data_IF_390826047505
#
_entry.id   IF_390826047505
#
_cell.length_a   1.000
_cell.length_b   1.000
_cell.length_c   1.000
_cell.angle_alpha   90.00
_cell.angle_beta   90.00
_cell.angle_gamma   90.00
#
_symmetry.space_group_name_H-M   'P 1'
#
loop_
_entity.id
_entity.type
_entity.pdbx_description
1 polymer ?
#
# COMPACT_ATOMS: atom_id res chain seq x y z
N UNK A 1 -2.52 -6.53 18.32
CA UNK A 1 -1.80 -5.08 17.52
C UNK A 1 -2.82 -4.93 16.93
N UNK A 2 -2.63 -3.44 16.73
CA UNK A 2 -3.86 -2.74 16.36
C UNK A 2 -3.76 -2.26 14.76
N UNK A 3 -4.91 -3.37 13.95
CA UNK A 3 -4.75 -3.51 12.46
C UNK A 3 -5.07 -1.91 11.99
N UNK A 4 -6.37 -1.33 12.48
CA UNK A 4 -6.78 -0.31 12.31
C UNK A 4 -5.82 1.13 12.06
N UNK A 5 -4.61 1.06 12.46
CA UNK A 5 -3.66 1.70 11.87
C UNK A 5 -2.61 2.03 10.68
N UNK A 6 -3.43 0.88 9.79
CA UNK A 6 -3.15 0.82 8.46
C UNK A 6 -4.01 1.26 7.49
N UNK A 7 -4.37 2.13 7.01
CA UNK A 7 -5.38 2.72 6.24
C UNK A 7 -5.01 2.42 4.80
N UNK A 8 -5.81 1.93 4.10
CA UNK A 8 -5.36 1.61 2.56
C UNK A 8 -6.41 2.67 1.65
N UNK A 9 -5.97 3.08 0.50
CA UNK A 9 -6.86 4.19 -0.18
C UNK A 9 -8.17 3.49 -0.70
N UNK A 10 -7.99 2.15 -1.21
CA UNK A 10 -8.99 1.73 -2.54
C UNK A 10 -9.32 0.26 -1.75
N UNK A 11 -10.01 -0.30 -2.57
CA UNK A 11 -10.58 -1.79 -2.59
C UNK A 11 -9.21 -2.59 -2.90
N UNK A 12 -8.97 -2.33 -4.15
CA UNK A 12 -7.58 -3.52 -4.56
C UNK A 12 -6.34 -3.24 -3.44
N UNK A 13 -6.06 -2.00 -3.05
CA UNK A 13 -4.75 -2.12 -1.91
C UNK A 13 -5.01 -2.60 -1.19
N UNK A 14 -6.63 -2.55 -0.37
CA UNK A 14 -7.11 -3.43 0.64
C UNK A 14 -6.64 -4.83 0.52
N UNK A 15 -6.98 -5.17 -0.63
CA UNK A 15 -7.18 -6.98 -0.82
C UNK A 15 -5.47 -7.04 -1.00
N UNK A 16 -4.73 -6.16 -1.67
CA UNK A 16 -2.81 -6.69 -1.55
C UNK A 16 -2.58 -6.61 -0.17
N UNK A 17 -2.45 -5.25 0.49
CA UNK A 17 -2.28 -5.40 1.76
C UNK A 17 -2.51 -6.57 2.53
N UNK A 18 -4.01 -6.50 2.41
CA UNK A 18 -4.15 -8.26 3.61
C UNK A 18 -3.99 -8.85 3.37
N UNK A 19 -3.32 -9.48 1.79
CA UNK A 19 -2.82 -10.51 1.31
C UNK A 19 -1.35 -10.97 1.86
N UNK A 20 -0.67 -9.43 1.66
CA UNK A 20 0.82 -9.53 1.82
C UNK A 20 1.12 -9.60 3.13
N UNK A 21 0.52 -9.02 4.23
CA UNK A 21 0.79 -8.67 5.48
C UNK A 21 -0.87 -9.19 6.26
N UNK A 22 -1.03 -10.37 6.41
CA UNK A 22 -2.64 -10.69 6.87
C UNK A 22 -2.96 -9.80 8.42
N UNK A 23 -3.99 -9.16 8.82
CA UNK A 23 -4.56 -8.55 10.06
C UNK A 23 -4.93 -9.83 10.32
N UNK A 24 -5.59 -9.08 11.73
CA UNK A 24 -6.46 -10.04 12.68
C UNK A 24 -8.10 -10.48 12.58
N UNK A 25 -8.48 -8.62 12.33
CA UNK A 25 -9.63 -7.77 11.64
C UNK A 25 -9.81 -7.44 10.39
N UNK A 26 -8.82 -7.17 9.89
CA UNK A 26 -8.87 -6.42 8.49
C UNK A 26 -8.22 -5.03 8.50
N UNK A 27 -7.82 -4.60 7.59
CA UNK A 27 -7.49 -3.06 7.52
C UNK A 27 -8.43 -2.16 7.14
N UNK A 28 -8.09 -0.63 7.48
CA UNK A 28 -9.12 0.85 7.61
C UNK A 28 -8.87 0.92 6.27
N UNK A 29 -9.84 0.53 5.36
CA UNK A 29 -9.94 1.14 4.06
C UNK A 29 -10.70 2.32 3.92
N UNK A 30 -10.27 3.32 3.32
CA UNK A 30 -10.46 4.38 2.86
C UNK A 30 -11.17 4.49 1.40
N UNK A 31 -12.04 5.85 0.68
CA UNK A 31 -12.23 5.44 -0.50
C UNK A 31 -11.51 7.18 -1.51
N UNK A 32 -10.16 6.85 -1.70
CA UNK A 32 -9.11 7.85 -2.22
C UNK A 32 -8.55 8.83 -0.43
N UNK A 33 -7.09 9.12 -1.81
CA UNK A 33 -6.24 9.63 -1.00
C UNK A 33 -6.54 10.82 -0.35
N UNK A 34 -7.51 11.72 -0.31
CA UNK A 34 -8.05 12.65 0.70
C UNK A 34 -8.77 12.20 1.92
N UNK A 35 -9.42 11.12 1.86
CA UNK A 35 -10.01 9.74 2.98
C UNK A 35 -9.22 9.37 3.64
N UNK A 36 -7.89 9.15 3.01
CA UNK A 36 -7.03 8.35 4.04
C UNK A 36 -6.59 10.02 4.62
N UNK A 37 -5.63 10.76 4.69
CA UNK A 37 -5.18 11.81 4.61
C UNK A 37 -6.05 12.53 6.18
N UNK A 38 -7.43 12.63 5.91
CA UNK A 38 -8.43 12.93 6.76
C UNK A 38 -8.61 12.54 7.56
N UNK A 39 -8.80 10.83 7.58
CA UNK A 39 -8.73 9.60 8.83
C UNK A 39 -7.71 9.70 9.60
N UNK A 40 -6.27 9.62 8.94
CA UNK A 40 -5.17 9.69 9.94
C UNK A 40 -5.30 11.18 10.63
N UNK A 41 -5.31 12.42 9.93
CA UNK A 41 -5.64 13.62 10.85
C UNK A 41 -6.88 13.47 11.74
N UNK A 42 -7.83 13.42 11.52
CA UNK A 42 -8.73 13.32 12.44
C UNK A 42 -9.04 11.98 13.83
N UNK A 43 -8.61 11.07 13.86
CA UNK A 43 -8.72 9.68 13.93
C UNK A 43 -7.99 9.42 14.79
N UNK A 44 -6.35 9.67 14.28
CA UNK A 44 -4.76 9.33 14.43
C UNK A 44 -4.05 10.39 15.07
N UNK A 45 -4.33 11.30 15.14
CA UNK A 45 -4.17 13.00 15.41
C UNK A 45 -3.05 12.82 16.78
N UNK A 46 -2.62 11.80 17.61
CA UNK A 46 -1.75 11.75 17.90
C UNK A 46 -1.42 10.46 18.45
N UNK A 47 -2.18 9.62 17.64
CA UNK A 47 -1.71 7.94 17.23
C UNK A 47 -0.71 7.50 16.58
N UNK A 48 -0.12 6.33 16.25
CA UNK A 48 0.77 6.06 15.07
C UNK A 48 -0.46 5.46 14.09
N UNK A 49 0.17 6.00 13.01
CA UNK A 49 -0.81 5.56 11.55
C UNK A 49 0.15 5.65 10.21
N UNK A 50 -0.30 4.33 9.44
CA UNK A 50 0.37 4.53 8.09
C UNK A 50 -0.96 4.34 6.94
N UNK A 51 -0.75 5.42 6.25
CA UNK A 51 -1.38 5.76 5.13
C UNK A 51 -1.09 4.90 3.60
N UNK A 52 -1.62 4.11 2.70
CA UNK A 52 -1.24 3.31 1.68
C UNK A 52 -2.30 3.94 0.74
N UNK A 53 -1.28 4.34 -0.17
CA UNK A 53 -1.79 5.62 -1.01
C UNK A 53 -1.20 5.43 -3.00
N UNK A 54 -2.42 5.44 -3.96
CA UNK A 54 -1.66 5.85 -5.04
C UNK A 54 -1.37 6.85 -5.19
N UNK A 55 0.58 7.35 -6.02
CA UNK A 55 0.53 8.68 -6.37
C UNK A 55 -0.45 9.16 -7.53
N UNK A 56 -1.29 9.50 -7.40
CA UNK A 56 -2.31 9.77 -8.25
C UNK A 56 -2.68 11.45 -8.32
N UNK A 57 -2.86 12.03 -9.63
CA UNK A 57 -2.82 13.22 -10.00
C UNK A 57 -3.47 13.99 -8.99
N UNK A 58 -4.44 14.21 -7.77
CA UNK A 58 -4.10 15.07 -6.87
C UNK A 58 -3.52 14.89 -5.62
N UNK A 59 -2.11 15.23 -5.78
CA UNK A 59 -1.58 15.71 -4.20
C UNK A 59 -2.55 15.85 -3.17
N UNK A 60 -2.46 15.30 -2.42
CA UNK A 60 -3.05 15.52 -1.10
C UNK A 60 -2.14 16.61 -0.26
N UNK A 61 -2.45 17.85 -0.17
CA UNK A 61 -2.03 19.07 0.93
C UNK A 61 -1.41 18.63 2.10
N UNK A 62 -1.94 17.23 2.73
CA UNK A 62 -1.31 16.61 4.00
C UNK A 62 0.00 15.78 3.93
N UNK A 63 0.38 15.84 2.61
CA UNK A 63 1.29 15.06 2.64
C UNK A 63 3.10 16.26 2.20
N UNK A 64 2.44 17.66 2.15
CA UNK A 64 3.10 18.43 2.44
C UNK A 64 4.06 18.92 4.14
N UNK A 65 3.16 18.11 5.11
CA UNK A 65 3.47 17.94 6.28
C UNK A 65 4.36 17.05 6.18
N UNK A 66 4.70 16.23 5.55
CA UNK A 66 5.92 15.00 5.42
C UNK A 66 6.99 15.43 5.16
N UNK A 67 8.01 14.70 5.44
CA UNK A 67 9.55 14.68 4.57
C UNK A 67 9.68 13.06 3.80
N UNK A 68 10.38 13.16 3.39
CA UNK A 68 10.87 12.75 2.27
C UNK A 68 11.57 11.01 3.21
N UNK A 69 11.30 9.95 3.51
CA UNK A 69 12.64 8.90 3.97
C UNK A 69 13.68 8.11 2.70
N UNK A 70 12.74 8.19 1.92
CA UNK A 70 13.64 6.97 0.76
C UNK A 70 12.70 6.31 -0.18
N UNK A 71 12.85 6.34 -0.92
CA UNK A 71 12.14 5.53 -2.51
C UNK A 71 13.04 4.22 -3.32
N UNK A 72 12.49 3.19 -3.35
CA UNK A 72 12.91 2.12 -4.52
C UNK A 72 11.89 1.73 -5.93
N UNK A 73 12.08 1.52 -6.70
CA UNK A 73 11.29 1.46 -7.86
C UNK A 73 9.70 2.75 -7.75
N UNK A 74 8.69 1.88 -7.58
CA UNK A 74 7.17 2.38 -7.44
C UNK A 74 7.17 2.52 -5.98
N UNK A 75 7.86 2.28 -4.63
CA UNK A 75 7.32 2.76 -3.45
C UNK A 75 8.63 4.20 -2.87
N UNK A 76 7.25 4.88 -2.22
CA UNK A 76 8.02 5.80 -1.66
C UNK A 76 7.51 6.11 -0.10
N UNK A 77 8.70 6.61 0.99
CA UNK A 77 8.18 6.15 1.98
C UNK A 77 8.17 7.78 2.64
N UNK A 78 7.30 7.90 3.52
CA UNK A 78 7.43 9.69 3.96
C UNK A 78 6.77 9.27 5.26
N UNK A 79 7.38 10.65 6.47
CA UNK A 79 7.33 10.66 7.90
C UNK A 79 6.67 11.81 8.24
N UNK A 80 5.73 11.60 8.68
CA UNK A 80 5.19 13.58 9.22
C UNK A 80 6.32 13.90 10.27
N UNK A 81 6.30 15.12 9.61
CA UNK A 81 7.57 15.70 10.71
C UNK A 81 7.50 15.55 12.46
N UNK A 82 6.06 15.90 13.06
CA UNK A 82 6.09 16.17 14.33
C UNK A 82 4.88 15.04 14.35
N UNK A 83 4.72 13.79 13.90
CA UNK A 83 4.26 13.00 14.33
C UNK A 83 4.28 11.66 14.04
N UNK A 84 3.49 10.49 14.82
CA UNK A 84 4.03 9.38 14.56
C UNK A 84 3.26 8.83 13.13
N UNK A 85 3.25 9.01 12.11
CA UNK A 85 2.74 9.14 10.75
C UNK A 85 3.62 8.66 9.76
N UNK A 86 3.32 7.67 9.10
CA UNK A 86 4.21 7.00 7.86
C UNK A 86 2.65 7.39 6.37
N UNK A 87 3.70 7.56 5.56
CA UNK A 87 2.70 7.22 4.31
C UNK A 87 3.28 6.16 3.69
N UNK A 88 2.78 5.50 2.42
CA UNK A 88 3.82 4.57 1.72
C UNK A 88 3.16 5.23 0.64
N UNK A 89 3.61 5.41 -0.55
CA UNK A 89 2.74 5.81 -1.70
C UNK A 89 3.40 4.48 -2.94
N UNK A 90 2.58 4.33 -3.58
CA UNK A 90 2.70 3.35 -4.84
C UNK A 90 2.53 3.66 -6.16
N UNK A 91 3.47 3.94 -6.83
CA UNK A 91 3.60 5.19 -8.05
C UNK A 91 3.81 4.11 -9.61
N UNK A 92 3.10 4.18 -10.63
CA UNK A 92 2.29 5.76 -10.49
C UNK A 92 0.85 5.23 -10.29
N UNK A 93 0.18 3.80 -9.72
CA UNK A 93 -0.68 3.25 -9.31
C UNK A 93 -0.66 2.21 -8.57
N UNK A 94 -1.43 1.57 -8.19
CA UNK A 94 -1.11 -0.07 -8.08
C UNK A 94 -1.40 -0.80 -9.03
N UNK A 95 -2.22 -1.12 -9.63
CA UNK A 95 -2.43 -1.96 -10.82
C UNK A 95 -1.23 -1.96 -11.98
N UNK A 96 0.03 -0.75 -11.84
CA UNK A 96 0.79 -0.83 -12.68
C UNK A 96 1.72 -1.30 -11.87
N UNK A 97 2.19 -1.29 -10.50
CA UNK A 97 2.73 -2.24 -9.34
C UNK A 97 2.61 -3.58 -9.44
N UNK A 98 0.98 -3.80 -10.02
CA UNK A 98 0.75 -5.18 -10.15
C UNK A 98 0.92 -6.07 -11.34
N UNK A 99 0.75 -4.93 -12.32
CA UNK A 99 1.35 -5.85 -13.83
C UNK A 99 2.81 -6.03 -14.15
N UNK A 100 3.61 -4.86 -13.78
CA UNK A 100 5.18 -4.98 -13.20
C UNK A 100 5.55 -6.32 -12.44
N UNK A 101 4.98 -6.21 -11.39
CA UNK A 101 5.29 -7.41 -10.85
C UNK A 101 4.86 -9.08 -11.59
N UNK A 102 3.77 -9.17 -12.22
CA UNK A 102 3.28 -9.99 -13.13
C UNK A 102 4.71 -10.26 -14.11
N UNK A 103 5.18 -9.14 -14.79
CA UNK A 103 6.06 -9.50 -16.39
C UNK A 103 7.77 -9.82 -15.34
N UNK A 104 7.90 -9.41 -14.09
CA UNK A 104 8.99 -9.55 -13.40
C UNK A 104 9.43 -11.41 -13.20
N UNK A 105 8.30 -12.09 -13.13
CA UNK A 105 7.82 -13.06 -12.50
C UNK A 105 8.08 -14.17 -14.09
N UNK A 106 7.29 -13.68 -14.96
CA UNK A 106 7.01 -14.36 -15.95
C UNK A 106 5.64 -15.07 -16.07
N UNK A 107 4.78 -14.16 -15.19
CA UNK A 107 3.48 -15.13 -15.03
C UNK A 107 2.43 -14.14 -15.71
N UNK A 108 1.45 -14.88 -16.40
CA UNK A 108 0.55 -13.97 -17.63
C UNK A 108 -0.96 -14.09 -16.34
N UNK A 109 -1.17 -12.72 -16.46
CA UNK A 109 -2.03 -12.65 -15.67
C UNK A 109 -3.43 -12.86 -16.14
N UNK A 110 -3.76 -13.22 -17.75
CA UNK A 110 -5.12 -13.95 -17.93
C UNK A 110 -4.77 -15.04 -17.58
N UNK A 111 -4.10 -16.01 -16.92
CA UNK A 111 -4.36 -17.33 -16.36
C UNK A 111 -4.85 -17.63 -15.18
N UNK A 112 -4.57 -16.74 -14.58
CA UNK A 112 -5.19 -16.40 -13.30
C UNK A 112 -7.03 -15.21 -13.63
N UNK A 113 -7.22 -15.33 -14.87
CA UNK A 113 -8.68 -14.32 -14.79
C UNK A 113 -8.38 -12.55 -14.90
N UNK A 114 -6.95 -11.95 -14.61
CA UNK A 114 -7.01 -10.83 -14.00
C UNK A 114 -6.04 -10.07 -15.54
N UNK A 115 -6.79 -8.58 -15.64
CA UNK A 115 -7.23 -8.10 -16.95
C UNK A 115 -5.67 -7.75 -17.16
N UNK A 116 -5.18 -8.00 -18.70
CA UNK A 116 -3.62 -7.69 -18.97
C UNK A 116 -3.39 -6.15 -19.39
N UNK A 117 -4.69 -4.92 -19.70
CA UNK A 117 -4.75 -3.89 -20.05
C UNK A 117 -5.07 -2.91 -18.75
N UNK A 118 -4.20 -2.01 -18.15
CA UNK A 118 -4.60 -1.02 -17.14
C UNK A 118 -5.69 -0.38 -17.35
N UNK A 119 -6.45 -0.05 -18.17
CA UNK A 119 -7.39 0.49 -18.37
C UNK A 119 -8.64 -0.75 -17.49
N UNK A 120 -8.53 -1.74 -18.43
CA UNK A 120 -9.98 -2.82 -17.90
C UNK A 120 -9.35 -3.05 -16.48
N UNK A 121 -7.79 -3.18 -15.96
CA UNK A 121 -7.70 -3.68 -14.81
C UNK A 121 -8.36 -2.72 -13.48
N UNK A 122 -8.12 -1.53 -14.10
CA UNK A 122 -8.58 0.16 -13.40
C UNK A 122 -9.54 0.05 -13.40
N UNK A 123 -10.75 -0.60 -14.00
CA UNK A 123 -12.01 -0.85 -14.24
C UNK A 123 -12.81 -1.73 -13.30
N UNK A 124 -12.04 -2.83 -13.22
CA UNK A 124 -12.41 -4.00 -12.51
C UNK A 124 -11.96 -3.81 -10.51
N UNK A 125 -10.43 -3.33 -10.59
CA UNK A 125 -10.67 -2.92 -9.11
C UNK A 125 -11.34 -1.91 -8.17
N UNK A 126 -11.82 -0.90 -9.00
CA UNK A 126 -12.88 0.11 -8.73
C UNK A 126 -13.98 -0.61 -7.91
N UNK A 127 -14.28 -2.22 -8.42
CA UNK A 127 -15.49 -2.64 -7.55
C UNK A 127 -15.42 -2.56 -6.10
N UNK A 128 -16.44 -2.83 -6.02
CA UNK A 128 -16.78 -2.92 -4.29
C UNK A 128 -16.30 -4.55 -4.15
N UNK A 129 -16.47 -5.58 -4.39
CA UNK A 129 -15.99 -6.75 -4.63
C UNK A 129 -14.34 -7.12 -4.95
N UNK A 130 -13.81 -6.10 -5.24
CA UNK A 130 -12.31 -6.08 -5.77
C UNK A 130 -11.56 -6.23 -4.05
N UNK A 131 -12.57 -5.68 -2.89
CA UNK A 131 -11.64 -6.28 -1.75
C UNK A 131 -11.57 -7.05 -1.15
N UNK A 132 -12.81 -8.51 -1.37
CA UNK A 132 -12.87 -9.55 -1.12
C UNK A 132 -12.91 -10.56 -1.81
N UNK A 133 -12.12 -10.05 -3.44
CA UNK A 133 -12.23 -11.00 -4.43
C UNK A 133 -11.09 -11.89 -4.29
N UNK A 134 -11.43 -13.22 -3.99
CA UNK A 134 -10.19 -14.46 -4.05
C UNK A 134 -9.64 -14.68 -5.20
N UNK A 135 -9.91 -14.03 -6.42
CA UNK A 135 -9.29 -13.97 -7.39
C UNK A 135 -8.29 -13.39 -7.49
N UNK A 136 -8.30 -11.93 -7.03
CA UNK A 136 -7.14 -11.22 -6.83
C UNK A 136 -5.80 -11.27 -5.61
N UNK A 137 -6.71 -11.66 -4.39
CA UNK A 137 -5.37 -12.26 -3.71
C UNK A 137 -4.83 -13.84 -4.24
N UNK A 138 -5.60 -14.79 -5.10
CA UNK A 138 -4.97 -15.73 -5.32
C UNK A 138 -3.61 -15.29 -6.19
N UNK A 139 -4.12 -14.05 -7.10
CA UNK A 139 -3.13 -13.91 -8.07
C UNK A 139 -1.88 -12.88 -7.11
N UNK A 140 -2.49 -12.28 -5.82
CA UNK A 140 -1.13 -11.37 -5.57
C UNK A 140 -0.52 -12.32 -4.66
N UNK A 141 -0.79 -13.63 -3.88
CA UNK A 141 -0.26 -14.52 -3.45
C UNK A 141 1.00 -15.40 -4.26
N UNK A 142 0.61 -15.32 -6.09
CA UNK A 142 1.20 -15.70 -6.69
C UNK A 142 2.60 -14.72 -7.01
N UNK A 143 2.27 -13.48 -6.53
CA UNK A 143 3.31 -12.18 -7.11
C UNK A 143 4.00 -11.87 -5.72
N UNK A 144 4.01 -12.55 -4.67
CA UNK A 144 4.95 -12.74 -3.67
C UNK A 144 6.14 -12.76 -3.50
N UNK A 145 6.93 -13.01 -4.49
CA UNK A 145 8.34 -13.72 -4.90
C UNK A 145 8.79 -12.13 -5.76
N UNK A 146 8.05 -11.33 -6.33
CA UNK A 146 8.68 -10.61 -6.87
C UNK A 146 9.60 -8.71 -6.05
N UNK A 147 10.37 -9.06 -6.30
CA UNK A 147 10.90 -7.79 -5.45
C UNK A 147 10.06 -6.66 -4.52
N UNK A 148 9.68 -5.97 -5.53
CA UNK A 148 8.69 -4.85 -4.92
C UNK A 148 7.54 -4.75 -3.87
N UNK A 149 6.98 -6.37 -4.26
CA UNK A 149 5.87 -7.09 -3.31
C UNK A 149 6.65 -7.44 -1.98
N UNK A 150 8.03 -8.28 -2.18
CA UNK A 150 8.67 -8.60 -0.86
C UNK A 150 8.84 -7.16 0.18
N UNK A 151 9.27 -6.35 -0.59
CA UNK A 151 9.85 -4.48 -0.04
C UNK A 151 8.16 -3.82 0.61
N UNK A 152 6.82 -3.78 0.01
CA UNK A 152 6.02 -3.83 0.44
C UNK A 152 5.71 -4.56 1.51
N UNK A 153 5.13 -5.41 1.37
CA UNK A 153 5.47 -6.65 2.67
C UNK A 153 5.70 -6.13 3.88
N UNK A 154 7.38 -6.08 3.47
CA UNK A 154 8.81 -6.39 4.75
C UNK A 154 8.23 -4.40 5.30
N UNK A 155 8.24 -3.16 4.06
CA UNK A 155 7.60 -1.87 5.31
C UNK A 155 6.43 -2.50 5.79
N UNK A 156 5.20 -2.90 5.22
CA UNK A 156 3.99 -2.73 6.11
C UNK A 156 4.23 -3.79 7.44
N UNK A 157 5.15 -4.64 7.07
CA UNK A 157 5.06 -6.00 8.63
C UNK A 157 6.02 -4.58 9.40
N UNK A 158 7.01 -4.33 9.19
CA UNK A 158 7.63 -3.85 10.24
C UNK A 158 7.22 -2.29 10.94
N UNK A 159 6.21 -1.32 10.20
CA UNK A 159 6.05 -0.38 10.93
C UNK A 159 4.56 -0.63 11.39
N UNK A 160 3.70 -1.99 11.02
CA UNK A 160 3.17 -2.41 11.89
C UNK A 160 3.20 -2.86 13.24
N UNK A 161 4.67 -3.42 12.93
CA UNK A 161 5.46 -3.87 14.63
C UNK A 161 5.52 -2.91 15.71
N UNK A 162 6.87 -2.14 14.67
CA UNK A 162 7.55 -1.12 15.51
C UNK A 162 6.42 0.03 15.75
N UNK A 163 5.62 0.15 15.40
CA UNK A 163 4.84 1.61 15.46
C UNK A 163 5.54 2.53 15.89
N UNK A 164 5.37 3.28 17.13
CA UNK A 164 6.43 4.52 17.53
C UNK A 164 7.43 4.45 17.61
N UNK A 165 7.81 2.83 17.99
CA UNK A 165 9.49 3.03 17.62
C UNK A 165 10.26 2.91 16.38
N UNK A 166 9.44 3.02 15.25
CA UNK A 166 9.97 2.94 13.60
C UNK A 166 11.28 3.82 13.83
N UNK A 167 11.81 3.37 12.99
CA UNK A 167 13.34 3.97 12.67
C UNK A 167 13.49 4.37 11.33
N UNK A 168 13.74 5.47 10.86
CA UNK A 168 14.08 5.56 9.31
C UNK A 168 15.59 4.52 8.60
N UNK A 169 16.43 5.01 9.61
CA UNK A 169 17.31 3.84 8.80
C UNK A 169 17.09 2.27 8.67
N UNK A 170 15.89 1.94 9.24
CA UNK A 170 15.37 0.46 9.24
C UNK A 170 14.59 0.74 7.98
N UNK A 171 13.60 1.45 7.37
CA UNK A 171 12.96 1.49 6.56
C UNK A 171 14.30 1.86 5.36
N UNK A 172 15.17 2.45 4.92
CA UNK A 172 16.03 2.74 4.56
C UNK A 172 17.10 1.27 3.93
N UNK A 173 17.16 0.52 4.80
CA UNK A 173 17.73 -0.67 4.49
C UNK A 173 16.86 -1.63 3.91
N UNK A 174 15.42 -1.60 4.42
CA UNK A 174 14.48 -2.68 3.44
C UNK A 174 14.26 -1.74 2.07
N UNK A 175 13.88 -0.83 1.40
CA UNK A 175 14.48 0.14 0.63
C UNK A 175 15.58 -0.19 -0.21
N UNK A 176 16.42 -0.33 0.45
CA UNK A 176 17.92 -0.74 -0.59
C UNK A 176 18.30 -2.37 -0.85
N UNK A 177 17.67 -3.30 0.06
CA UNK A 177 17.97 -4.33 -0.63
C UNK A 177 16.90 -5.14 -0.96
#
# INVERSE_FOLDING_TARGET
>A
MNDNCIITECYIDTNLIETLVPPSRGYNHQKGCPAVAKKMKEKFTDSFAVGIMDNDKKKVSYLDEFRDIGNDGSLYVYKHRNKSHYIILITPAVEMFVLRAAEELNIDPKESGIPVTLEELKRETKQIDAKSSKKYAAFFKKLQAAKEFKKLAELVSYLKKENYNAQDSCILDILED
#
